data_IF_595248473241
#
_entry.id   IF_595248473241
#
_cell.length_a   1.000
_cell.length_b   1.000
_cell.length_c   1.000
_cell.angle_alpha   90.00
_cell.angle_beta   90.00
_cell.angle_gamma   90.00
#
_symmetry.space_group_name_H-M   'P 1'
#
loop_
_entity.id
_entity.type
_entity.pdbx_description
1 polymer ?
#
# COMPACT_ATOMS: atom_id res chain seq x y z
N UNK A 1 7.86 -9.49 25.31
CA UNK A 1 7.28 -9.27 23.63
C UNK A 1 6.00 -9.36 23.57
N UNK A 2 5.25 -7.92 22.68
CA UNK A 2 4.07 -8.40 22.65
C UNK A 2 3.84 -9.16 21.49
N UNK A 3 2.77 -10.52 21.42
CA UNK A 3 2.53 -11.35 20.92
C UNK A 3 1.70 -10.11 19.63
N UNK A 4 1.89 -10.90 18.23
CA UNK A 4 0.76 -10.24 17.19
C UNK A 4 -0.47 -10.25 18.14
N UNK A 5 -1.20 -10.61 18.54
CA UNK A 5 -2.35 -10.81 18.82
C UNK A 5 -2.91 -9.28 19.99
N UNK A 6 -1.77 -8.81 20.41
CA UNK A 6 -1.89 -7.90 21.25
C UNK A 6 -1.32 -6.14 21.01
N UNK A 7 -1.54 -5.86 19.77
CA UNK A 7 -1.06 -4.88 18.94
C UNK A 7 -2.53 -4.57 18.32
N UNK A 8 -2.82 -3.15 19.18
CA UNK A 8 -4.06 -2.40 18.78
C UNK A 8 -3.33 -1.82 17.12
N UNK A 9 -3.47 -2.37 16.09
CA UNK A 9 -2.96 -1.79 14.53
C UNK A 9 -4.24 -0.78 14.16
N UNK A 10 -5.13 -0.73 14.55
CA UNK A 10 -5.80 1.02 13.97
C UNK A 10 -5.35 2.13 14.90
N UNK A 11 -4.53 2.03 15.57
CA UNK A 11 -3.77 3.29 16.51
C UNK A 11 -2.69 3.37 15.93
N UNK A 12 -1.76 2.87 14.86
CA UNK A 12 -0.79 2.63 14.13
C UNK A 12 -0.68 2.89 12.86
N UNK A 13 0.24 3.95 11.83
CA UNK A 13 0.47 4.20 10.73
C UNK A 13 0.49 2.66 10.11
N UNK A 14 0.22 2.60 8.84
CA UNK A 14 -0.12 1.33 8.08
C UNK A 14 1.05 0.55 8.25
N UNK A 15 2.16 1.73 7.66
CA UNK A 15 4.11 1.32 7.46
C UNK A 15 4.15 0.64 8.39
N UNK A 16 3.96 1.33 10.08
CA UNK A 16 4.50 0.94 11.71
C UNK A 16 4.11 -0.51 12.06
N UNK A 17 2.97 -0.70 11.51
CA UNK A 17 1.93 -2.23 11.91
C UNK A 17 2.61 -2.98 10.93
N UNK A 18 2.65 -2.98 9.87
CA UNK A 18 3.49 -3.82 8.84
C UNK A 18 5.36 -4.78 9.13
N UNK A 19 5.60 -3.16 9.76
CA UNK A 19 7.33 -3.05 10.35
C UNK A 19 7.29 -3.54 11.69
N UNK A 20 5.96 -3.62 12.07
CA UNK A 20 5.92 -4.50 13.79
C UNK A 20 5.62 -5.93 13.39
N UNK A 21 5.04 -6.11 12.72
CA UNK A 21 4.67 -7.69 12.19
C UNK A 21 6.01 -7.96 11.29
N UNK A 22 7.12 -7.37 10.46
CA UNK A 22 7.99 -7.71 10.15
C UNK A 22 9.05 -8.34 10.80
N UNK A 23 9.11 -7.68 12.32
CA UNK A 23 10.52 -7.62 13.28
C UNK A 23 9.84 -9.35 14.28
N UNK A 24 8.24 -9.22 14.09
CA UNK A 24 7.83 -10.79 14.98
C UNK A 24 8.24 -12.13 13.82
N UNK A 25 8.43 -11.87 12.41
CA UNK A 25 8.43 -13.02 11.80
C UNK A 25 9.99 -12.96 11.42
N UNK A 26 10.87 -12.08 10.86
CA UNK A 26 12.10 -12.18 10.61
C UNK A 26 13.16 -11.46 11.46
N UNK A 27 14.09 -11.57 12.23
CA UNK A 27 15.07 -11.26 12.78
C UNK A 27 15.39 -10.16 12.48
N UNK A 28 16.09 -10.40 11.47
CA UNK A 28 17.30 -9.86 10.67
C UNK A 28 16.86 -8.29 9.81
N UNK A 29 15.16 -8.19 10.36
CA UNK A 29 14.60 -7.83 9.52
C UNK A 29 15.08 -5.66 10.11
N UNK A 30 15.63 -4.82 8.91
CA UNK A 30 16.61 -3.87 9.59
C UNK A 30 15.69 -2.40 9.93
N UNK A 31 14.74 -2.75 10.61
CA UNK A 31 14.05 -1.45 11.45
C UNK A 31 13.98 0.10 11.21
N UNK A 32 15.25 0.05 11.90
CA UNK A 32 15.66 1.50 12.12
C UNK A 32 16.73 2.13 10.47
N UNK A 33 16.79 0.95 9.07
CA UNK A 33 17.41 1.25 7.94
C UNK A 33 16.10 2.08 7.23
N UNK A 34 14.95 0.64 7.36
CA UNK A 34 14.11 1.05 6.95
C UNK A 34 13.11 2.45 7.28
N UNK A 35 13.18 2.97 8.69
CA UNK A 35 12.74 4.10 9.42
C UNK A 35 13.01 4.92 8.23
N UNK A 36 14.57 4.91 8.08
CA UNK A 36 15.39 6.08 7.68
C UNK A 36 15.17 6.06 6.43
N UNK A 37 15.00 4.61 5.72
CA UNK A 37 14.88 5.31 3.94
C UNK A 37 13.18 6.27 4.24
N UNK A 38 12.34 5.38 4.54
CA UNK A 38 10.76 6.13 4.68
C UNK A 38 11.06 7.73 5.04
N UNK A 39 11.67 7.78 6.01
CA UNK A 39 11.66 9.39 6.47
C UNK A 39 12.59 10.09 5.26
N UNK A 40 13.27 9.90 4.61
CA UNK A 40 14.26 10.14 3.18
C UNK A 40 13.02 10.81 2.28
N UNK A 41 12.61 9.72 1.79
CA UNK A 41 10.92 9.43 1.12
C UNK A 41 10.59 10.83 1.41
N UNK A 42 9.76 11.00 2.64
CA UNK A 42 9.02 12.45 3.18
C UNK A 42 9.33 13.20 3.16
N UNK A 43 10.84 13.59 3.14
CA UNK A 43 11.89 14.92 3.18
C UNK A 43 11.69 14.92 1.84
N UNK A 44 12.10 14.06 0.97
CA UNK A 44 12.44 14.51 -0.55
C UNK A 44 10.94 14.96 -1.11
N UNK A 45 9.66 14.43 -1.00
CA UNK A 45 8.56 14.72 -1.32
C UNK A 45 7.87 16.32 -0.47
N UNK A 46 8.27 16.45 0.75
CA UNK A 46 8.23 18.01 1.26
C UNK A 46 8.98 18.63 0.60
N UNK A 47 10.17 19.05 0.06
CA UNK A 47 10.72 19.67 -1.02
C UNK A 47 10.08 19.96 -1.98
N UNK A 48 9.45 19.08 -2.90
CA UNK A 48 9.04 18.99 -4.25
C UNK A 48 7.34 19.22 -4.54
N UNK A 49 6.31 18.57 -3.90
CA UNK A 49 4.83 18.95 -3.01
C UNK A 49 4.38 20.00 -3.11
N UNK A 50 3.66 21.23 -3.27
CA UNK A 50 3.05 22.56 -3.06
C UNK A 50 1.95 21.89 -2.25
N UNK A 51 2.44 22.21 -0.73
CA UNK A 51 1.59 21.52 0.13
C UNK A 51 0.72 22.77 -0.06
N UNK A 52 0.59 24.03 -0.61
CA UNK A 52 -0.25 24.60 -0.36
C UNK A 52 -2.03 24.31 -2.09
N UNK A 53 -1.36 23.91 -2.84
CA UNK A 53 -2.47 23.45 -3.18
C UNK A 53 -3.46 22.21 -2.63
N UNK A 54 -4.87 22.01 -3.01
CA UNK A 54 -5.79 21.16 -2.74
C UNK A 54 -5.53 19.61 -2.53
N UNK A 55 -6.53 19.10 -2.72
CA UNK A 55 -5.55 17.42 -2.07
C UNK A 55 -5.63 16.48 -3.49
N UNK A 56 -5.91 17.01 -4.17
CA UNK A 56 -6.11 15.81 -5.42
C UNK A 56 -5.13 16.74 -6.14
N UNK A 57 -4.70 17.62 -6.56
CA UNK A 57 -2.97 18.46 -6.90
C UNK A 57 -1.90 17.64 -5.87
N UNK A 58 -2.11 17.43 -4.88
CA UNK A 58 -1.18 16.80 -4.18
C UNK A 58 -1.23 15.55 -4.54
N UNK A 59 -1.87 14.73 -4.49
CA UNK A 59 -2.09 13.20 -4.78
C UNK A 59 -1.49 12.87 -6.26
N UNK A 60 -1.31 13.60 -6.82
CA UNK A 60 -0.93 13.99 -8.81
C UNK A 60 0.36 14.05 -7.96
N UNK A 61 0.74 15.49 -7.41
CA UNK A 61 2.11 15.37 -7.47
C UNK A 61 2.85 14.61 -6.85
N UNK A 62 2.45 13.35 -5.18
CA UNK A 62 3.37 12.68 -5.06
C UNK A 62 3.27 11.33 -5.51
N UNK A 63 2.13 11.45 -7.19
CA UNK A 63 2.14 9.90 -7.40
C UNK A 63 2.90 10.01 -8.94
N UNK A 64 3.20 11.68 -8.93
CA UNK A 64 4.25 11.74 -10.37
C UNK A 64 5.37 11.16 -9.50
N UNK A 65 5.91 12.01 -8.38
CA UNK A 65 7.17 11.71 -7.72
C UNK A 65 7.38 10.16 -7.38
N UNK A 66 6.40 9.43 -6.93
CA UNK A 66 6.63 7.88 -6.18
C UNK A 66 6.65 7.09 -7.61
N UNK A 67 5.71 7.26 -9.02
CA UNK A 67 5.67 6.24 -9.56
C UNK A 67 6.63 6.44 -11.26
N UNK A 68 7.12 7.80 -11.26
CA UNK A 68 7.68 8.30 -12.52
C UNK A 68 9.02 8.42 -12.10
N UNK A 69 9.13 9.50 -11.25
CA UNK A 69 10.83 9.34 -10.65
C UNK A 69 11.46 8.85 -9.69
N UNK A 70 10.62 8.34 -8.85
CA UNK A 70 11.49 7.26 -8.00
C UNK A 70 11.17 5.94 -8.80
N UNK A 71 10.09 5.59 -9.41
CA UNK A 71 9.97 4.50 -10.32
C UNK A 71 9.79 3.41 -9.14
N UNK A 72 8.77 3.94 -8.32
CA UNK A 72 8.21 2.55 -7.91
C UNK A 72 7.29 2.06 -8.43
N UNK A 73 6.77 0.68 -8.36
CA UNK A 73 5.35 -0.34 -9.42
C UNK A 73 5.93 -1.50 -9.00
N UNK A 74 5.03 -2.03 -9.95
CA UNK A 74 5.26 -3.68 -9.99
C UNK A 74 6.05 -4.50 -9.77
N UNK A 75 6.28 -5.44 -9.51
CA UNK A 75 7.33 -6.65 -9.94
C UNK A 75 7.61 -7.11 -11.73
N UNK A 76 8.85 -7.03 -11.93
CA UNK A 76 9.04 -7.43 -12.92
C UNK A 76 9.67 -8.49 -13.22
N UNK A 77 8.87 -9.32 -14.41
CA UNK A 77 10.28 -10.93 -14.14
C UNK A 77 9.83 -12.26 -13.50
N UNK A 78 10.74 -12.63 -12.58
CA UNK A 78 10.42 -13.72 -12.32
C UNK A 78 10.87 -13.50 -10.52
N UNK A 79 10.11 -13.05 -9.88
CA UNK A 79 10.44 -12.83 -8.25
C UNK A 79 9.74 -13.72 -7.52
N UNK A 80 10.28 -13.64 -5.89
CA UNK A 80 9.69 -14.39 -4.89
C UNK A 80 8.58 -13.81 -4.36
N UNK A 81 7.30 -14.24 -4.28
CA UNK A 81 6.73 -13.18 -3.44
C UNK A 81 6.92 -12.33 -2.14
N UNK A 82 7.51 -13.44 -1.55
CA UNK A 82 7.90 -12.80 -0.22
C UNK A 82 8.58 -12.10 -0.68
N UNK A 83 9.78 -11.89 -0.98
CA UNK A 83 10.69 -10.47 -1.51
C UNK A 83 9.78 -9.11 -1.82
N UNK A 84 8.54 -9.30 -2.15
CA UNK A 84 7.89 -8.30 -2.44
C UNK A 84 7.06 -7.37 -1.70
N UNK A 85 7.04 -8.96 -0.36
CA UNK A 85 5.95 -8.52 0.98
C UNK A 85 7.20 -7.89 1.83
N UNK A 86 8.23 -7.69 2.25
CA UNK A 86 8.99 -7.19 3.00
C UNK A 86 9.73 -5.83 2.59
N UNK A 87 9.20 -4.66 3.34
CA UNK A 87 9.36 -3.29 3.17
C UNK A 87 11.00 -2.88 2.88
N UNK A 88 11.59 -3.82 3.54
CA UNK A 88 13.28 -3.23 3.24
C UNK A 88 13.62 -3.84 1.79
N UNK A 89 12.85 -5.17 1.36
CA UNK A 89 13.36 -5.44 0.14
C UNK A 89 12.66 -4.45 -0.75
N UNK A 90 11.08 -3.94 -0.63
CA UNK A 90 10.61 -3.21 -1.45
C UNK A 90 11.30 -1.49 -1.61
N UNK A 91 11.61 -1.22 -0.46
CA UNK A 91 12.45 0.15 -0.35
C UNK A 91 13.58 0.03 -1.63
N UNK A 92 14.46 -1.44 -1.87
CA UNK A 92 15.44 -1.75 -2.30
C UNK A 92 14.92 -1.66 -3.56
N UNK A 93 14.53 -2.83 -4.08
CA UNK A 93 14.25 -2.67 -5.46
C UNK A 93 12.95 -1.91 -6.05
N UNK A 94 12.34 -1.23 -5.30
CA UNK A 94 11.23 -0.25 -5.21
C UNK A 94 10.30 -0.90 -6.14
N UNK A 95 10.29 -2.23 -6.08
CA UNK A 95 8.96 -3.38 -6.86
C UNK A 95 8.24 -3.59 -5.09
N UNK A 96 7.10 -3.81 -5.51
CA UNK A 96 6.85 -4.50 -4.44
C UNK A 96 4.58 -5.32 -5.04
N UNK A 97 4.00 -5.29 -3.76
CA UNK A 97 2.91 -5.48 -4.29
C UNK A 97 1.73 -4.39 -3.69
N UNK A 98 1.03 -4.26 -4.18
CA UNK A 98 -0.80 -3.34 -3.91
C UNK A 98 -0.27 -3.42 -2.36
N UNK A 99 -0.09 -3.75 -1.47
CA UNK A 99 -0.49 -3.41 0.18
C UNK A 99 0.88 -2.71 0.01
N UNK A 100 2.32 -3.58 -0.21
CA UNK A 100 3.25 -2.89 0.31
C UNK A 100 3.78 -1.12 -0.32
N UNK A 101 3.47 -0.89 -1.89
CA UNK A 101 3.63 0.26 -2.51
C UNK A 101 2.70 1.10 -1.82
N UNK A 102 1.33 0.66 -1.54
CA UNK A 102 0.25 0.93 -0.94
C UNK A 102 0.92 1.75 0.42
N UNK A 103 1.34 1.19 1.48
CA UNK A 103 2.02 1.18 2.92
C UNK A 103 3.13 2.38 2.69
N UNK A 104 4.25 2.50 1.69
CA UNK A 104 5.37 3.10 1.54
C UNK A 104 4.35 4.66 1.13
N UNK A 105 3.49 4.70 0.48
CA UNK A 105 2.91 6.03 -0.49
C UNK A 105 2.06 6.78 1.10
N UNK A 106 1.62 5.34 1.26
CA UNK A 106 0.15 5.87 2.44
C UNK A 106 0.95 6.78 3.65
N UNK A 107 2.04 6.15 4.08
CA UNK A 107 3.35 6.76 5.17
C UNK A 107 3.95 8.08 4.85
N UNK A 108 3.90 7.92 3.05
CA UNK A 108 4.41 9.54 2.90
C UNK A 108 3.32 10.88 2.74
N UNK A 109 2.01 10.29 2.26
CA UNK A 109 0.64 11.23 2.14
C UNK A 109 0.04 11.69 3.64
N UNK A 110 0.69 10.48 4.77
CA UNK A 110 -0.02 10.80 6.40
C UNK A 110 0.50 11.93 6.69
N UNK A 111 2.61 11.71 6.76
CA UNK A 111 3.22 12.54 6.78
C UNK A 111 3.54 14.26 6.26
N UNK A 112 2.84 14.56 5.16
CA UNK A 112 2.36 15.37 4.48
C UNK A 112 0.85 16.15 4.73
N UNK A 113 -0.12 15.71 5.08
CA UNK A 113 -1.10 15.92 5.62
C UNK A 113 -2.02 15.56 3.54
N UNK A 114 -1.69 15.12 3.39
CA UNK A 114 -2.17 14.38 2.18
C UNK A 114 -3.30 13.52 2.56
N UNK A 115 -4.83 13.93 1.96
CA UNK A 115 -5.95 12.52 2.10
C UNK A 115 -6.18 12.05 1.52
N UNK A 116 -5.75 10.16 1.73
CA UNK A 116 -6.09 9.57 0.81
C UNK A 116 -6.09 8.22 1.58
N UNK A 117 -6.76 7.29 1.50
CA UNK A 117 -6.94 6.11 2.32
C UNK A 117 -6.47 4.61 1.74
N UNK A 118 -6.41 4.00 2.00
CA UNK A 118 -6.14 2.54 1.67
C UNK A 118 -8.11 2.12 1.97
N UNK A 119 -8.59 0.83 0.44
CA UNK A 119 -9.04 0.40 0.72
C UNK A 119 -9.06 -1.62 0.46
N UNK A 120 -10.23 -2.02 1.23
CA UNK A 120 -9.58 -3.40 0.49
C UNK A 120 -10.77 -3.63 -0.54
N UNK A 121 -10.05 -3.85 -1.79
CA UNK A 121 -10.99 -4.63 -2.70
C UNK A 121 -10.80 -6.36 -3.03
N UNK A 122 -11.93 -7.35 -3.23
CA UNK A 122 -11.37 -8.54 -3.17
C UNK A 122 -10.30 -9.02 -3.90
N UNK A 123 -9.55 -8.53 -5.14
CA UNK A 123 -8.73 -8.99 -5.34
C UNK A 123 -7.30 -8.25 -5.32
N UNK A 124 -7.39 -7.07 -4.76
CA UNK A 124 -6.09 -6.10 -4.10
C UNK A 124 -6.51 -4.85 -2.89
N UNK A 125 -5.51 -4.55 -2.53
CA UNK A 125 -5.53 -3.44 -2.06
C UNK A 125 -5.57 -1.85 -3.03
N UNK A 126 -6.69 -0.96 -2.77
CA UNK A 126 -7.19 0.36 -3.82
C UNK A 126 -6.57 0.97 -2.52
N UNK A 127 -6.34 2.49 -3.43
CA UNK A 127 -6.39 3.87 -2.45
C UNK A 127 -7.96 4.73 -2.99
N UNK A 128 -8.49 5.53 -1.88
CA UNK A 128 -9.50 6.31 -2.21
C UNK A 128 -9.43 7.66 -1.63
N UNK A 129 -9.48 8.48 -2.53
CA UNK A 129 -9.82 9.92 -1.85
C UNK A 129 -11.02 10.67 -2.61
N UNK A 130 -11.17 11.98 -1.93
CA UNK A 130 -12.28 12.74 -2.82
C UNK A 130 -11.69 13.44 -3.88
N UNK A 131 -12.41 13.76 -5.02
CA UNK A 131 -11.96 14.91 -6.17
C UNK A 131 -12.42 15.92 -5.65
N UNK A 132 -11.98 17.03 -6.44
CA UNK A 132 -12.32 18.73 -6.12
C UNK A 132 -13.83 18.75 -6.22
N UNK A 133 -14.26 17.90 -7.09
CA UNK A 133 -15.69 18.02 -7.75
C UNK A 133 -16.86 17.19 -6.59
N UNK A 134 -16.32 17.01 -5.73
CA UNK A 134 -17.01 15.82 -4.50
C UNK A 134 -16.81 14.45 -5.31
N UNK A 135 -16.34 14.12 -6.19
CA UNK A 135 -16.58 12.33 -6.63
C UNK A 135 -15.42 11.69 -6.29
N UNK A 136 -16.09 10.46 -5.45
CA UNK A 136 -15.10 9.38 -5.03
C UNK A 136 -14.31 9.36 -6.20
N UNK A 137 -13.13 8.98 -5.66
CA UNK A 137 -11.58 8.92 -6.70
C UNK A 137 -11.11 7.97 -5.95
N UNK A 138 -10.62 6.76 -7.14
CA UNK A 138 -10.46 5.47 -6.82
C UNK A 138 -9.20 5.39 -7.48
N UNK A 139 -7.95 4.84 -6.66
CA UNK A 139 -6.65 4.97 -7.53
C UNK A 139 -5.84 3.48 -7.09
N UNK A 140 -4.91 2.91 -8.25
CA UNK A 140 -4.00 1.92 -8.14
C UNK A 140 -2.98 1.93 -7.50
N UNK A 141 -2.79 1.16 -6.50
CA UNK A 141 -1.57 1.75 -5.45
C UNK A 141 -0.14 1.04 -6.53
N UNK A 142 -0.48 0.51 -7.64
CA UNK A 142 0.75 -0.48 -8.57
C UNK A 142 1.34 0.99 -9.25
N UNK A 143 0.32 2.02 -10.13
CA UNK A 143 1.03 2.79 -11.50
C UNK A 143 0.32 4.24 -10.76
N UNK A 144 -0.80 4.19 -10.05
CA UNK A 144 -1.23 5.83 -9.82
C UNK A 144 -2.21 6.21 -10.64
N UNK A 145 -2.74 5.05 -11.47
CA UNK A 145 -4.07 5.11 -12.08
C UNK A 145 -4.91 5.42 -11.71
N UNK A 146 -5.95 6.06 -12.32
CA UNK A 146 -7.26 6.05 -11.34
C UNK A 146 -8.33 4.97 -12.31
N UNK A 147 -8.71 4.78 -11.63
CA UNK A 147 -9.80 3.59 -11.96
C UNK A 147 -11.31 3.99 -11.76
N UNK A 148 -11.60 3.33 -12.90
CA UNK A 148 -13.22 3.49 -13.19
C UNK A 148 -14.24 2.83 -12.64
N UNK A 149 -15.58 2.33 -12.28
CA UNK A 149 -16.51 1.48 -11.88
C UNK A 149 -16.43 0.23 -13.25
N UNK A 150 -15.88 0.30 -14.08
CA UNK A 150 -15.72 -0.12 -15.53
C UNK A 150 -14.86 -0.98 -15.20
N UNK A 151 -13.37 -0.90 -15.72
CA UNK A 151 -12.27 -1.62 -15.17
C UNK A 151 -12.70 -2.55 -13.64
N UNK A 152 -12.95 -2.03 -12.44
CA UNK A 152 -13.37 -2.55 -11.22
C UNK A 152 -14.26 -3.86 -11.17
N UNK A 153 -15.30 -3.30 -12.17
CA UNK A 153 -16.73 -4.58 -12.14
C UNK A 153 -15.41 -5.35 -13.12
N UNK A 154 -15.06 -5.25 -14.13
CA UNK A 154 -14.21 -6.72 -15.00
C UNK A 154 -13.66 -7.33 -14.05
N UNK A 155 -13.03 -6.88 -13.01
CA UNK A 155 -11.95 -7.24 -12.08
C UNK A 155 -12.50 -7.83 -11.07
N UNK A 156 -14.06 -7.74 -10.84
CA UNK A 156 -14.87 -8.70 -10.09
C UNK A 156 -15.42 -9.71 -10.76
N UNK A 157 -15.67 -9.69 -11.89
CA UNK A 157 -16.45 -10.61 -12.78
C UNK A 157 -15.02 -11.68 -13.21
N UNK A 158 -14.02 -11.11 -13.44
CA UNK A 158 -12.48 -12.25 -13.76
C UNK A 158 -11.78 -12.89 -12.37
N UNK A 159 -12.59 -12.88 -11.35
CA UNK A 159 -12.22 -13.18 -10.34
C UNK A 159 -12.87 -14.16 -9.11
N UNK A 160 -13.54 -12.92 -9.13
CA UNK A 160 -14.73 -13.40 -7.97
C UNK A 160 -16.49 -14.25 -8.64
N UNK A 161 -16.95 -13.34 -9.34
CA UNK A 161 -17.44 -13.91 -9.59
C UNK A 161 -18.15 -13.59 -11.08
N UNK A 162 -18.55 -14.14 -12.50
CA UNK A 162 -18.89 -13.27 -13.64
C UNK A 162 -20.27 -12.52 -13.56
N UNK A 163 -21.57 -12.45 -12.73
CA UNK A 163 -22.52 -12.17 -12.29
C UNK A 163 -22.28 -10.77 -11.19
N UNK A 164 -21.00 -10.18 -10.77
CA UNK A 164 -20.98 -9.78 -9.08
C UNK A 164 -21.30 -8.08 -10.52
N UNK A 165 -21.65 -7.11 -9.65
CA UNK A 165 -21.92 -5.75 -10.08
C UNK A 165 -20.95 -5.32 -8.64
N UNK A 166 -20.38 -4.26 -8.98
CA UNK A 166 -19.31 -3.39 -7.88
C UNK A 166 -20.48 -1.80 -8.54
N UNK A 167 -20.52 -0.93 -6.86
CA UNK A 167 -21.31 0.68 -7.36
C UNK A 167 -20.44 1.14 -6.28
N UNK A 168 -20.22 2.60 -6.64
CA UNK A 168 -19.32 3.54 -6.19
C UNK A 168 -18.99 3.35 -4.48
N UNK A 169 -20.38 3.46 -4.12
CA UNK A 169 -20.73 3.58 -2.48
C UNK A 169 -20.30 2.22 -1.74
N UNK A 170 -19.81 1.28 -2.38
CA UNK A 170 -19.09 -0.55 -1.65
C UNK A 170 -17.88 0.09 -1.34
N UNK A 171 -16.53 1.14 -2.12
CA UNK A 171 -15.68 0.67 -1.56
C UNK A 171 -15.64 1.88 -0.27
N UNK A 172 -14.92 1.44 0.96
CA UNK A 172 -14.65 2.36 1.80
C UNK A 172 -13.20 2.35 3.01
N UNK A 173 -12.91 3.52 3.03
CA UNK A 173 -11.69 3.27 3.85
C UNK A 173 -11.72 1.83 4.99
N UNK A 174 -10.20 1.24 4.66
CA UNK A 174 -9.86 -0.17 5.39
C UNK A 174 -9.33 -0.04 6.16
N UNK A 175 -9.49 -0.49 7.62
CA UNK A 175 -9.02 -0.44 8.73
C UNK A 175 -7.67 -1.14 8.62
N UNK A 176 -6.72 -0.43 9.30
CA UNK A 176 -5.16 -0.84 9.24
C UNK A 176 -5.32 -2.64 9.24
N UNK A 177 -5.69 -2.70 10.46
CA UNK A 177 -5.97 -4.09 11.48
C UNK A 177 -6.39 -4.79 10.14
N UNK A 178 -7.16 -4.60 9.12
CA UNK A 178 -7.68 -5.87 8.04
C UNK A 178 -6.50 -5.81 7.25
N UNK A 179 -5.96 -4.62 6.78
CA UNK A 179 -5.20 -4.20 5.84
C UNK A 179 -3.46 -5.31 6.49
N UNK A 180 -3.59 -5.49 7.67
CA UNK A 180 -2.46 -5.69 8.14
C UNK A 180 -2.20 -7.20 8.12
N UNK A 181 -4.09 -7.90 8.42
CA UNK A 181 -3.91 -9.36 8.50
C UNK A 181 -3.78 -9.95 7.32
N UNK A 182 -4.22 -9.68 6.26
CA UNK A 182 -4.44 -9.63 5.00
C UNK A 182 -2.36 -9.60 4.44
N UNK A 183 -1.88 -8.48 4.30
CA UNK A 183 -0.42 -9.07 3.82
C UNK A 183 0.25 -9.70 4.90
N UNK A 184 -0.38 -10.18 6.39
CA UNK A 184 0.50 -10.97 7.06
C UNK A 184 0.00 -12.90 6.67
N UNK A 185 -1.19 -13.15 6.10
CA UNK A 185 -1.41 -14.24 6.04
C UNK A 185 -0.91 -14.28 4.73
N UNK A 186 -0.81 -13.36 3.52
CA UNK A 186 0.06 -13.34 2.38
C UNK A 186 1.27 -13.81 2.35
N UNK A 187 2.04 -13.18 3.04
CA UNK A 187 3.50 -13.54 3.32
C UNK A 187 3.57 -15.00 4.07
N UNK A 188 3.06 -15.45 5.40
CA UNK A 188 2.66 -16.96 5.64
C UNK A 188 2.64 -17.88 4.24
N UNK A 189 1.77 -17.39 3.52
CA UNK A 189 1.46 -18.53 2.34
C UNK A 189 2.55 -18.64 1.78
N UNK A 190 3.42 -17.52 1.39
CA UNK A 190 4.29 -17.32 -0.12
C UNK A 190 5.64 -17.44 0.94
N UNK A 191 6.09 -17.73 2.08
CA UNK A 191 7.14 -18.29 2.88
C UNK A 191 6.79 -19.86 2.79
N UNK A 192 5.41 -20.61 3.06
CA UNK A 192 5.48 -21.89 3.13
C UNK A 192 5.25 -22.21 1.90
N UNK A 193 4.99 -21.59 0.68
CA UNK A 193 5.31 -22.11 -0.71
C UNK A 193 6.85 -22.14 -1.50
N UNK A 194 7.71 -21.02 -0.89
CA UNK A 194 9.02 -20.77 -1.01
C UNK A 194 9.76 -21.81 -0.54
N UNK A 195 9.13 -22.64 0.62
CA UNK A 195 10.14 -23.63 1.32
C UNK A 195 10.99 -23.42 2.22
N UNK A 196 10.70 -21.83 2.68
CA UNK A 196 11.32 -21.10 3.86
C UNK A 196 11.05 -21.06 5.09
N UNK A 197 10.37 -22.51 5.72
CA UNK A 197 10.24 -22.88 7.13
C UNK A 197 11.14 -24.07 7.18
N UNK A 198 12.65 -24.02 7.55
CA UNK A 198 13.20 -25.26 8.43
C UNK A 198 13.29 -24.24 9.90
#
# INVERSE_FOLDING_TARGET
MKTIANIEFNQLPLSEGIMTVSQCIRHDFPLMKVQAQLDSLVSSAKSRIDLTADNETKIQQLASLFYQEWSFGAAEGIYLLSDMLWLDKVLSSKQGTPVTLGAIFLYIAERLDITIYPAIFPTQLLFISERNDGSQWVINPVNGESLSVHTLNLWLKGTVDPFSEFYYDQLEAAENSIVIRKIFDTLKAALMEEKRWS
#
